data_IF_986409680347
#
_entry.id   IF_986409680347
#
_cell.length_a   1.000
_cell.length_b   1.000
_cell.length_c   1.000
_cell.angle_alpha   90.00
_cell.angle_beta   90.00
_cell.angle_gamma   90.00
#
_symmetry.space_group_name_H-M   'P 1'
#
loop_
_entity.id
_entity.type
_entity.pdbx_description
1 polymer ?
#
# COMPACT_ATOMS: atom_id res chain seq x y z
N UNK A 1 -37.76 6.46 -44.04
CA UNK A 1 -37.57 7.31 -44.93
C UNK A 1 -36.65 8.60 -43.79
N UNK A 2 -35.36 8.55 -43.80
CA UNK A 2 -34.38 8.67 -44.50
C UNK A 2 -32.95 7.91 -44.53
N UNK A 3 -32.44 7.11 -44.63
CA UNK A 3 -30.90 6.72 -44.64
C UNK A 3 -30.40 8.57 -45.34
N UNK A 4 -28.85 8.68 -44.42
CA UNK A 4 -27.55 8.87 -44.79
C UNK A 4 -26.59 9.72 -43.96
N UNK A 5 -25.50 9.52 -43.22
CA UNK A 5 -24.37 9.28 -44.14
C UNK A 5 -23.37 8.30 -43.42
N UNK A 6 -23.08 7.21 -43.63
CA UNK A 6 -21.67 7.23 -43.13
C UNK A 6 -20.43 7.95 -43.72
N UNK A 7 -19.78 8.56 -42.87
CA UNK A 7 -18.42 9.22 -43.36
C UNK A 7 -17.07 8.36 -43.16
N UNK A 8 -16.70 7.81 -45.05
CA UNK A 8 -15.62 7.63 -45.27
C UNK A 8 -14.43 8.15 -43.93
N UNK A 9 -13.68 7.24 -43.57
CA UNK A 9 -12.38 6.79 -42.23
C UNK A 9 -11.15 7.01 -42.92
N UNK A 10 -11.19 6.63 -45.24
CA UNK A 10 -9.95 6.61 -45.53
C UNK A 10 -9.61 7.78 -46.29
N UNK A 11 -10.03 9.23 -46.12
CA UNK A 11 -10.09 10.98 -46.52
C UNK A 11 -8.81 11.42 -45.87
N UNK A 12 -8.60 10.81 -44.61
CA UNK A 12 -8.45 11.66 -43.38
C UNK A 12 -6.09 11.71 -43.71
N UNK A 13 -6.04 10.87 -44.32
CA UNK A 13 -4.37 10.34 -44.42
C UNK A 13 -3.73 10.66 -45.64
N UNK A 14 -4.14 11.51 -46.45
CA UNK A 14 -3.93 11.72 -47.72
C UNK A 14 -3.35 12.97 -47.74
N UNK A 15 -3.54 13.69 -47.11
CA UNK A 15 -3.11 15.53 -47.10
C UNK A 15 -1.77 16.32 -45.56
N UNK A 16 -1.30 15.50 -45.89
CA UNK A 16 -0.04 16.28 -44.80
C UNK A 16 1.16 15.52 -45.77
N UNK A 17 1.93 16.11 -46.76
CA UNK A 17 2.90 15.39 -47.90
C UNK A 17 3.02 17.34 -48.93
N UNK A 18 3.09 18.22 -48.10
CA UNK A 18 3.94 19.39 -48.79
C UNK A 18 3.92 20.32 -47.93
N UNK A 19 4.54 20.89 -46.94
CA UNK A 19 4.98 22.66 -46.95
C UNK A 19 6.95 22.45 -46.84
N UNK A 20 7.75 22.35 -47.00
CA UNK A 20 9.49 22.76 -46.66
C UNK A 20 9.17 24.26 -46.30
N UNK A 21 9.45 24.19 -45.10
CA UNK A 21 10.34 25.32 -44.51
C UNK A 21 11.57 25.04 -43.44
N UNK A 22 12.57 25.68 -43.83
CA UNK A 22 13.76 25.25 -43.42
C UNK A 22 13.63 26.44 -42.23
N UNK A 23 13.88 25.32 -40.76
CA UNK A 23 14.13 26.38 -39.64
C UNK A 23 15.58 26.03 -39.16
N UNK A 24 16.58 26.57 -38.96
CA UNK A 24 17.53 26.67 -38.51
C UNK A 24 17.40 25.95 -36.97
N UNK A 25 18.27 24.56 -37.31
CA UNK A 25 18.38 24.29 -35.71
C UNK A 25 19.73 24.96 -35.00
N UNK A 26 19.22 25.50 -33.88
CA UNK A 26 19.88 26.09 -32.83
C UNK A 26 19.97 24.62 -32.07
N UNK A 27 21.72 24.33 -31.72
CA UNK A 27 21.78 23.14 -31.05
C UNK A 27 21.34 23.66 -29.75
N UNK A 28 19.96 23.52 -28.71
CA UNK A 28 19.86 23.29 -27.65
C UNK A 28 20.85 21.94 -27.00
N UNK A 29 21.72 22.11 -26.49
CA UNK A 29 22.41 21.48 -26.14
C UNK A 29 21.90 21.59 -24.40
N UNK A 30 21.02 20.55 -24.29
CA UNK A 30 20.41 20.04 -22.81
C UNK A 30 21.93 19.75 -22.53
N UNK A 31 22.35 20.40 -21.14
CA UNK A 31 23.89 20.52 -20.13
C UNK A 31 22.95 19.21 -19.57
N UNK A 32 22.56 17.93 -19.90
CA UNK A 32 22.34 16.83 -19.00
C UNK A 32 23.65 17.04 -17.93
N UNK A 33 23.29 17.28 -17.07
CA UNK A 33 23.64 17.15 -15.03
C UNK A 33 24.25 16.27 -15.73
N UNK A 34 25.34 16.08 -14.25
CA UNK A 34 26.29 14.68 -14.62
C UNK A 34 25.68 13.85 -13.79
N UNK A 35 24.41 12.97 -14.36
CA UNK A 35 24.11 12.40 -13.85
C UNK A 35 24.18 10.38 -14.92
N UNK A 36 25.83 10.90 -15.90
CA UNK A 36 25.74 9.35 -16.80
C UNK A 36 26.90 8.47 -16.21
N UNK A 37 27.17 9.17 -14.89
CA UNK A 37 27.75 7.91 -14.00
C UNK A 37 27.10 7.19 -13.70
N UNK A 38 26.19 6.86 -13.62
CA UNK A 38 24.89 6.13 -12.53
C UNK A 38 25.15 4.51 -13.88
N UNK A 39 25.40 5.00 -15.13
CA UNK A 39 25.05 3.81 -16.10
C UNK A 39 26.42 2.34 -15.91
N UNK A 40 26.91 2.81 -15.60
CA UNK A 40 28.69 1.82 -15.99
C UNK A 40 29.01 0.94 -14.53
N UNK A 41 28.53 -0.12 -14.43
CA UNK A 41 29.03 -1.29 -14.23
C UNK A 41 28.26 -2.08 -15.05
N UNK A 42 29.14 -2.97 -15.63
CA UNK A 42 28.50 -4.31 -16.85
C UNK A 42 29.59 -5.30 -15.98
N UNK A 43 28.69 -5.98 -15.48
CA UNK A 43 29.33 -7.50 -15.21
C UNK A 43 29.76 -7.90 -16.37
N UNK A 44 31.14 -9.37 -15.93
CA UNK A 44 31.43 -9.73 -17.05
C UNK A 44 30.40 -10.51 -18.29
N UNK A 45 29.27 -10.36 -18.11
CA UNK A 45 28.15 -11.07 -18.64
C UNK A 45 27.49 -9.84 -19.72
N UNK A 46 27.32 -8.68 -19.44
CA UNK A 46 26.99 -7.61 -20.15
C UNK A 46 25.96 -7.11 -19.69
N UNK A 47 25.69 -7.23 -18.50
CA UNK A 47 24.28 -6.82 -17.67
C UNK A 47 24.83 -5.62 -17.06
N UNK A 48 23.66 -4.18 -17.35
CA UNK A 48 24.01 -2.94 -16.49
C UNK A 48 23.45 -3.41 -14.73
N UNK A 49 24.01 -3.67 -13.96
CA UNK A 49 23.70 -3.47 -12.63
C UNK A 49 23.32 -2.24 -12.15
N UNK A 50 21.59 -1.86 -11.81
CA UNK A 50 21.58 -0.36 -11.28
C UNK A 50 22.29 -0.58 -9.79
N UNK A 51 22.83 0.28 -8.87
CA UNK A 51 23.37 0.63 -7.63
C UNK A 51 21.89 0.87 -6.50
N UNK A 52 21.94 -0.70 -5.65
CA UNK A 52 20.61 -0.31 -5.18
C UNK A 52 21.05 0.59 -4.26
N UNK A 53 19.81 1.62 -4.30
CA UNK A 53 19.22 2.86 -3.59
C UNK A 53 18.13 2.97 -2.82
N UNK A 54 17.35 2.47 -3.30
CA UNK A 54 15.86 2.38 -2.42
C UNK A 54 16.02 1.73 -1.39
N UNK A 55 14.86 2.29 -0.52
CA UNK A 55 14.59 0.92 1.00
C UNK A 55 14.00 -0.10 0.37
N UNK A 56 14.73 -1.07 1.14
CA UNK A 56 13.69 -2.74 0.88
C UNK A 56 12.49 -2.98 1.22
N UNK A 57 11.37 -3.07 1.05
CA UNK A 57 10.38 -3.80 1.44
C UNK A 57 10.80 -5.04 1.97
N UNK A 58 10.18 -4.64 3.72
CA UNK A 58 10.22 -6.08 4.85
C UNK A 58 9.13 -5.92 5.54
N UNK A 59 8.06 -5.48 4.59
CA UNK A 59 6.22 -5.91 5.58
C UNK A 59 5.31 -5.86 4.27
N UNK A 60 4.41 -7.00 4.27
CA UNK A 60 3.35 -6.98 3.03
C UNK A 60 1.97 -6.74 3.55
N UNK A 61 0.85 -6.47 3.15
CA UNK A 61 -0.51 -6.87 3.71
C UNK A 61 -0.59 -8.27 2.89
N UNK A 62 -1.37 -8.51 3.64
CA UNK A 62 -2.34 -9.98 3.10
C UNK A 62 -3.58 -10.04 2.81
N UNK A 63 -4.00 -10.02 1.59
CA UNK A 63 -5.95 -9.63 1.47
C UNK A 63 -5.90 -10.55 0.93
N UNK A 64 -7.28 -11.43 1.53
CA UNK A 64 -8.34 -12.31 0.86
C UNK A 64 -9.47 -11.88 1.10
N UNK A 65 -9.92 -10.36 1.42
CA UNK A 65 -11.38 -10.22 1.75
C UNK A 65 -11.82 -8.34 0.89
N UNK A 66 -10.80 -8.14 0.83
CA UNK A 66 -11.18 -6.83 -0.41
C UNK A 66 -12.27 -6.75 -1.45
N UNK A 67 -12.82 -6.47 -1.43
CA UNK A 67 -14.21 -6.24 -3.01
C UNK A 67 -13.46 -6.09 -3.78
N UNK A 68 -12.70 -5.27 -4.19
CA UNK A 68 -11.96 -4.01 -5.17
C UNK A 68 -10.23 -5.15 -5.59
N UNK A 69 -10.11 -6.08 -5.39
CA UNK A 69 -9.07 -6.97 -6.04
C UNK A 69 -9.83 -8.45 -5.90
N UNK A 70 -9.24 -9.05 -7.33
CA UNK A 70 -9.28 -10.82 -7.63
C UNK A 70 -9.29 -11.66 -6.70
N UNK A 71 -9.89 -12.33 -5.67
CA UNK A 71 -9.49 -13.71 -5.06
C UNK A 71 -8.46 -14.42 -5.92
N UNK A 72 -7.38 -14.79 -5.25
CA UNK A 72 -6.65 -15.69 -5.64
C UNK A 72 -7.53 -17.28 -5.32
N UNK A 73 -7.93 -17.59 -4.64
CA UNK A 73 -8.54 -18.48 -4.08
C UNK A 73 -7.51 -19.76 -3.83
N UNK A 74 -6.78 -19.12 -2.68
CA UNK A 74 -5.08 -19.70 -2.83
C UNK A 74 -5.41 -20.49 -0.83
N UNK A 75 -5.26 -22.24 -1.22
CA UNK A 75 -5.23 -22.86 0.26
C UNK A 75 -3.65 -22.69 0.87
N UNK A 76 -3.74 -23.55 1.81
CA UNK A 76 -2.24 -23.60 2.51
C UNK A 76 -1.62 -24.06 2.20
N UNK A 77 -1.33 -24.52 0.75
CA UNK A 77 -0.27 -25.01 0.36
C UNK A 77 0.27 -23.90 -0.69
N UNK A 78 -0.39 -22.64 -1.11
CA UNK A 78 -0.25 -21.77 -1.68
C UNK A 78 0.28 -20.53 -1.13
N UNK A 79 -0.76 -20.02 0.18
CA UNK A 79 -0.06 -19.85 1.18
C UNK A 79 1.41 -20.30 1.86
N UNK A 80 2.06 -21.39 1.79
CA UNK A 80 3.22 -21.69 2.23
C UNK A 80 4.42 -21.29 1.25
N UNK A 81 3.66 -21.31 0.40
CA UNK A 81 5.20 -21.43 -0.92
C UNK A 81 5.05 -19.58 -1.17
N UNK A 82 3.86 -19.36 -0.59
CA UNK A 82 4.12 -17.41 -0.94
C UNK A 82 4.46 -17.09 0.36
N UNK A 83 4.57 -17.53 1.77
CA UNK A 83 5.51 -17.05 2.62
C UNK A 83 7.20 -17.52 2.60
N UNK A 84 7.17 -18.40 1.50
CA UNK A 84 9.08 -19.12 0.91
C UNK A 84 9.42 -17.34 -0.10
N UNK A 85 8.26 -16.84 -0.98
CA UNK A 85 9.34 -16.22 -2.18
C UNK A 85 9.08 -14.65 -1.37
N UNK A 86 8.10 -14.51 -0.05
CA UNK A 86 7.93 -12.74 0.62
C UNK A 86 9.89 -13.40 1.72
N UNK A 87 9.96 -14.34 2.34
CA UNK A 87 11.05 -14.62 2.97
C UNK A 87 12.04 -14.54 2.37
N UNK A 88 12.57 -15.01 0.67
CA UNK A 88 13.26 -15.04 0.31
C UNK A 88 14.02 -13.70 -0.26
N UNK A 89 13.04 -12.44 -0.04
CA UNK A 89 13.22 -11.30 -0.66
C UNK A 89 13.70 -10.22 0.68
N UNK A 90 13.26 -10.73 2.23
CA UNK A 90 13.77 -10.34 2.86
C UNK A 90 12.18 -9.35 3.85
N UNK A 91 11.07 -10.15 3.31
CA UNK A 91 9.89 -9.81 4.10
C UNK A 91 9.78 -10.43 5.46
N UNK A 92 10.06 -9.41 6.93
CA UNK A 92 9.85 -10.21 7.84
C UNK A 92 8.69 -9.82 9.03
N UNK A 93 7.59 -8.94 8.22
CA UNK A 93 6.68 -8.27 8.88
C UNK A 93 5.03 -8.55 7.97
N UNK A 94 3.97 -9.87 7.82
CA UNK A 94 2.94 -9.81 7.84
C UNK A 94 1.78 -9.06 8.35
N UNK A 95 0.87 -8.39 7.17
CA UNK A 95 0.21 -7.52 7.89
C UNK A 95 -1.37 -7.98 7.24
N UNK A 96 -2.34 -8.79 8.10
CA UNK A 96 -3.76 -9.10 8.04
C UNK A 96 -4.43 -7.42 7.49
N UNK A 97 -4.54 -7.36 6.35
CA UNK A 97 -5.56 -5.96 5.75
C UNK A 97 -6.84 -5.61 6.68
N UNK A 98 -7.46 -6.80 6.97
CA UNK A 98 -8.31 -6.72 8.14
C UNK A 98 -8.97 -8.18 7.99
N UNK A 99 -9.60 -7.88 9.36
CA UNK A 99 -10.22 -9.11 9.98
C UNK A 99 -11.60 -10.05 9.21
N UNK A 100 -11.88 -8.58 8.72
CA UNK A 100 -13.24 -9.14 8.28
C UNK A 100 -13.88 -7.90 7.41
N UNK A 101 -14.64 -7.66 6.53
CA UNK A 101 -15.47 -6.66 5.65
C UNK A 101 -16.66 -6.85 5.60
N UNK A 102 -17.75 -6.17 5.63
CA UNK A 102 -19.11 -5.52 6.26
C UNK A 102 -19.67 -7.08 7.11
N UNK A 103 -19.63 -8.30 6.11
CA UNK A 103 -20.34 -9.55 6.41
C UNK A 103 -19.44 -10.73 6.27
N UNK A 104 -18.09 -10.75 5.61
CA UNK A 104 -17.17 -11.80 5.23
C UNK A 104 -16.23 -11.45 6.50
N UNK A 105 -16.00 -12.73 6.96
CA UNK A 105 -14.73 -12.64 7.96
C UNK A 105 -13.79 -13.56 7.84
N UNK A 106 -12.28 -13.59 8.56
CA UNK A 106 -11.45 -14.26 8.20
C UNK A 106 -11.25 -15.75 9.22
N UNK A 107 -12.13 -14.76 10.42
CA UNK A 107 -11.79 -15.89 11.57
C UNK A 107 -13.35 -16.14 12.12
N UNK A 108 -13.18 -17.52 13.12
CA UNK A 108 -14.73 -17.85 13.75
C UNK A 108 -14.87 -16.73 15.03
N UNK A 109 -15.16 -15.36 14.58
CA UNK A 109 -15.54 -14.46 15.72
C UNK A 109 -17.34 -15.12 16.28
N UNK A 110 -16.80 -15.58 17.37
CA UNK A 110 -18.31 -15.31 18.24
C UNK A 110 -19.23 -14.23 17.72
N UNK A 111 -18.24 -13.18 18.15
CA UNK A 111 -19.18 -11.59 18.13
C UNK A 111 -20.09 -11.24 16.70
N UNK A 112 -19.01 -11.78 15.88
CA UNK A 112 -19.55 -11.28 14.23
C UNK A 112 -20.34 -12.43 13.77
N UNK A 113 -20.33 -13.61 14.14
CA UNK A 113 -20.84 -14.47 13.43
C UNK A 113 -22.52 -14.39 14.19
N UNK A 114 -22.67 -13.82 15.96
CA UNK A 114 -23.39 -13.91 16.40
C UNK A 114 -24.58 -12.35 15.25
N UNK A 115 -24.23 -11.44 14.95
CA UNK A 115 -24.38 -10.56 14.64
C UNK A 115 -25.11 -10.90 12.83
N UNK A 116 -24.65 -12.36 12.36
CA UNK A 116 -24.92 -12.52 10.83
C UNK A 116 -24.05 -12.65 10.12
N UNK A 117 -22.52 -12.23 10.48
CA UNK A 117 -21.59 -12.30 9.59
C UNK A 117 -21.38 -14.04 9.46
N UNK A 118 -20.76 -14.11 8.26
CA UNK A 118 -20.30 -15.40 7.78
C UNK A 118 -18.24 -15.71 6.98
N UNK A 119 -17.83 -16.48 7.14
CA UNK A 119 -16.67 -16.77 7.37
C UNK A 119 -16.30 -17.58 6.34
N UNK A 120 -14.77 -17.23 6.20
CA UNK A 120 -14.20 -18.31 5.00
C UNK A 120 -14.43 -19.86 4.84
N UNK A 121 -14.28 -20.85 4.59
CA UNK A 121 -14.05 -22.03 5.00
C UNK A 121 -12.87 -22.64 5.87
N UNK A 122 -11.95 -21.80 6.00
CA UNK A 122 -10.96 -22.11 7.04
C UNK A 122 -10.72 -20.54 7.73
N UNK A 123 -10.23 -21.00 8.61
CA UNK A 123 -9.52 -20.24 9.51
C UNK A 123 -8.32 -19.41 9.02
N UNK A 124 -8.61 -18.48 8.56
CA UNK A 124 -7.32 -17.59 7.73
C UNK A 124 -6.56 -17.11 8.52
N UNK A 125 -6.82 -16.70 9.67
CA UNK A 125 -6.16 -15.30 11.10
C UNK A 125 -5.35 -16.91 11.65
N UNK A 126 -5.62 -17.94 12.01
CA UNK A 126 -5.13 -18.62 12.54
C UNK A 126 -3.45 -19.74 11.47
N UNK A 127 -3.95 -20.09 10.47
CA UNK A 127 -3.42 -20.01 9.52
C UNK A 127 -2.18 -19.14 9.04
N UNK A 128 -2.64 -17.85 8.87
CA UNK A 128 -1.11 -17.19 8.64
C UNK A 128 -0.73 -16.58 9.77
N UNK A 129 -0.78 -16.78 11.54
CA UNK A 129 -0.36 -16.66 12.07
C UNK A 129 0.60 -18.21 12.32
N UNK A 130 0.25 -19.23 12.37
CA UNK A 130 1.08 -20.40 11.80
C UNK A 130 2.11 -20.40 11.30
N UNK A 131 1.74 -19.44 9.63
CA UNK A 131 3.13 -19.33 8.23
C UNK A 131 4.16 -18.15 8.95
N UNK A 132 3.02 -17.10 9.79
CA UNK A 132 4.56 -16.54 10.32
C UNK A 132 5.44 -16.92 11.32
N UNK A 133 5.03 -18.18 11.79
CA UNK A 133 5.64 -18.60 13.12
C UNK A 133 6.92 -19.38 12.63
N UNK A 134 6.15 -20.18 11.36
CA UNK A 134 6.71 -21.19 10.67
C UNK A 134 8.51 -20.60 9.82
N UNK A 135 8.13 -19.57 9.40
CA UNK A 135 9.22 -18.17 8.58
C UNK A 135 9.85 -17.07 9.42
N UNK A 136 9.30 -17.38 10.77
CA UNK A 136 10.03 -15.82 11.64
C UNK A 136 9.84 -14.72 11.58
N UNK A 137 8.25 -14.37 10.97
CA UNK A 137 7.93 -12.97 10.98
C UNK A 137 7.07 -12.73 11.69
N UNK A 138 6.63 -11.34 11.63
CA UNK A 138 5.99 -10.91 12.73
C UNK A 138 4.63 -10.77 12.08
N UNK A 139 3.66 -10.83 12.76
CA UNK A 139 1.96 -10.25 12.05
C UNK A 139 1.19 -9.87 13.11
N UNK A 140 0.80 -8.61 12.22
CA UNK A 140 0.15 -7.46 12.44
C UNK A 140 -1.38 -7.97 12.14
N UNK A 141 -2.59 -7.91 13.16
CA UNK A 141 -3.73 -8.52 13.11
C UNK A 141 -4.09 -6.95 12.61
N UNK A 142 -5.01 -6.85 11.08
CA UNK A 142 -6.24 -6.08 10.95
C UNK A 142 -7.49 -6.03 11.68
N UNK A 143 -7.78 -4.81 12.20
CA UNK A 143 -8.93 -4.77 12.77
C UNK A 143 -10.21 -4.86 11.60
N UNK A 144 -11.10 -5.16 12.25
CA UNK A 144 -12.30 -5.38 11.53
C UNK A 144 -13.23 -4.23 11.08
N UNK A 145 -13.55 -4.18 9.41
CA UNK A 145 -14.06 -2.98 8.72
C UNK A 145 -15.89 -3.43 8.52
N UNK A 146 -16.30 -2.64 9.35
CA UNK A 146 -17.88 -2.83 9.14
C UNK A 146 -18.35 -2.23 7.80
N UNK A 147 -17.76 -1.25 7.05
CA UNK A 147 -17.80 -0.63 5.82
C UNK A 147 -18.94 0.57 5.99
N UNK A 148 -19.78 0.75 7.33
CA UNK A 148 -20.51 2.27 7.82
C UNK A 148 -19.71 3.21 7.11
N UNK A 149 -17.63 3.94 7.66
CA UNK A 149 -17.28 4.29 7.40
C UNK A 149 -17.02 5.17 5.96
N UNK A 150 -17.21 4.03 5.31
CA UNK A 150 -16.95 4.25 3.68
C UNK A 150 -18.53 4.68 3.53
N UNK A 151 -19.44 4.47 3.61
CA UNK A 151 -20.97 5.06 3.30
C UNK A 151 -21.25 6.34 3.95
N UNK A 152 -20.47 6.48 5.10
CA UNK A 152 -20.86 7.62 6.26
C UNK A 152 -20.07 8.84 6.29
N UNK A 153 -18.69 8.62 5.86
CA UNK A 153 -17.23 9.35 5.88
C UNK A 153 -17.36 9.45 7.34
N UNK A 154 -17.53 8.38 8.10
CA UNK A 154 -17.05 8.88 9.97
C UNK A 154 -16.24 7.31 10.38
N UNK A 155 -15.51 7.56 10.89
CA UNK A 155 -14.47 6.46 11.04
C UNK A 155 -15.57 5.79 12.58
N UNK A 156 -15.70 6.93 13.37
CA UNK A 156 -16.40 6.57 14.52
C UNK A 156 -17.47 5.38 14.76
N UNK A 157 -17.63 5.15 13.75
CA UNK A 157 -18.89 4.01 13.85
C UNK A 157 -17.65 2.24 13.58
N UNK A 158 -16.16 2.57 13.64
CA UNK A 158 -15.94 1.30 13.82
C UNK A 158 -15.24 0.55 15.48
N UNK A 159 -15.65 1.90 16.01
CA UNK A 159 -15.23 1.24 17.77
C UNK A 159 -16.24 0.37 17.97
N UNK A 160 -17.10 0.48 17.81
CA UNK A 160 -18.41 -0.27 18.10
C UNK A 160 -17.93 -1.46 18.43
N UNK A 161 -17.99 -2.12 17.26
CA UNK A 161 -17.71 -3.43 17.01
C UNK A 161 -16.29 -3.83 17.09
N UNK A 162 -15.22 -3.37 17.09
CA UNK A 162 -13.92 -3.47 17.09
C UNK A 162 -13.43 -3.63 18.62
N UNK A 163 -13.99 -3.07 19.39
CA UNK A 163 -14.37 -3.03 21.00
C UNK A 163 -14.32 -4.93 21.67
N UNK A 164 -15.17 -5.20 20.58
CA UNK A 164 -15.33 -6.54 21.13
C UNK A 164 -14.32 -7.60 20.36
N UNK A 165 -13.91 -7.63 18.96
CA UNK A 165 -13.40 -8.44 18.12
C UNK A 165 -11.42 -8.02 18.48
N UNK A 166 -11.00 -7.13 19.10
CA UNK A 166 -10.06 -6.72 19.88
C UNK A 166 -9.73 -8.05 21.41
N UNK A 167 -11.22 -7.65 21.89
CA UNK A 167 -10.85 -8.20 23.51
C UNK A 167 -10.83 -9.90 22.85
N UNK A 168 -11.79 -10.05 21.96
CA UNK A 168 -11.93 -12.15 21.29
C UNK A 168 -10.71 -12.75 20.93
N UNK A 169 -10.20 -11.57 19.94
CA UNK A 169 -9.10 -11.66 18.88
C UNK A 169 -8.03 -12.21 19.91
N UNK A 170 -7.30 -11.40 21.05
CA UNK A 170 -6.42 -11.20 21.96
C UNK A 170 -6.88 -12.44 23.18
N UNK A 171 -7.70 -12.72 23.23
CA UNK A 171 -8.23 -13.99 23.92
C UNK A 171 -7.39 -15.40 23.03
N UNK A 172 -8.16 -15.37 22.31
CA UNK A 172 -8.06 -16.85 21.46
C UNK A 172 -6.75 -16.42 20.65
N UNK A 173 -5.96 -15.88 20.27
CA UNK A 173 -4.88 -15.93 19.29
C UNK A 173 -3.50 -15.10 20.02
N UNK A 174 -4.42 -13.90 20.25
CA UNK A 174 -3.08 -13.03 20.84
C UNK A 174 -1.62 -13.81 21.72
N UNK A 175 -2.06 -14.16 22.78
CA UNK A 175 -1.28 -15.17 23.59
C UNK A 175 -0.66 -16.54 23.24
N UNK A 176 -1.40 -17.13 22.55
CA UNK A 176 -1.09 -18.28 21.76
C UNK A 176 0.21 -18.86 20.63
N UNK A 177 0.50 -17.28 20.01
CA UNK A 177 1.33 -17.60 19.04
C UNK A 177 2.27 -16.44 19.38
N UNK A 178 3.26 -16.38 19.20
CA UNK A 178 4.73 -16.06 19.17
C UNK A 178 4.64 -14.90 18.29
N UNK A 179 4.39 -15.36 16.68
CA UNK A 179 4.21 -14.74 15.76
C UNK A 179 3.09 -12.97 15.66
N UNK A 180 2.38 -13.26 17.13
CA UNK A 180 1.49 -12.12 17.06
C UNK A 180 2.21 -10.60 17.06
N UNK A 181 2.67 -9.91 16.89
CA UNK A 181 3.55 -8.73 17.01
C UNK A 181 2.83 -7.52 17.03
N UNK A 182 1.64 -7.10 16.47
CA UNK A 182 1.29 -5.99 17.08
C UNK A 182 -0.57 -5.98 16.25
N UNK A 183 -1.03 -4.89 16.09
CA UNK A 183 -2.18 -4.40 15.82
C UNK A 183 -1.94 -3.31 14.49
N UNK A 184 -2.60 -3.62 13.50
CA UNK A 184 -3.33 -2.69 12.57
C UNK A 184 -4.46 -1.96 12.78
N UNK A 185 -5.03 -0.85 12.91
CA UNK A 185 -5.92 -0.04 13.16
C UNK A 185 -6.42 -0.13 11.55
N UNK A 186 -7.33 -0.55 10.88
CA UNK A 186 -7.68 -1.01 9.55
C UNK A 186 -8.58 0.21 8.90
N UNK A 187 -8.66 0.81 9.93
CA UNK A 187 -9.09 2.26 8.93
C UNK A 187 -8.70 3.37 8.20
N UNK A 188 -8.56 2.75 6.37
CA UNK A 188 -8.21 4.05 5.61
C UNK A 188 -8.79 5.29 5.68
N UNK A 189 -7.82 6.23 5.74
CA UNK A 189 -8.18 7.66 5.94
C UNK A 189 -7.66 8.33 5.25
N UNK A 190 -8.20 9.40 4.46
CA UNK A 190 -7.51 10.98 4.45
C UNK A 190 -7.31 11.94 5.45
N UNK A 191 -6.77 12.80 5.41
CA UNK A 191 -6.87 13.88 5.99
C UNK A 191 -8.10 14.28 6.52
N UNK A 192 -9.37 14.45 6.03
CA UNK A 192 -10.88 14.61 6.21
C UNK A 192 -11.52 13.70 6.70
N UNK A 193 -11.05 12.68 7.11
CA UNK A 193 -12.36 11.63 7.60
C UNK A 193 -12.54 11.85 9.01
N UNK A 194 -13.99 12.10 9.25
CA UNK A 194 -14.68 12.82 10.20
C UNK A 194 -14.37 11.42 11.54
N UNK A 195 -14.11 11.80 12.55
CA UNK A 195 -14.30 11.16 13.79
C UNK A 195 -12.77 10.08 13.95
N UNK A 196 -11.49 10.43 12.63
CA UNK A 196 -10.62 10.05 12.60
C UNK A 196 -9.77 9.43 14.05
N UNK A 197 -9.11 10.63 14.53
CA UNK A 197 -8.44 10.63 15.73
C UNK A 197 -9.43 10.65 17.24
N UNK A 198 -10.63 10.28 17.69
CA UNK A 198 -10.80 9.54 18.58
C UNK A 198 -11.15 8.09 18.04
N UNK A 199 -11.65 7.71 17.34
CA UNK A 199 -11.53 6.42 16.48
C UNK A 199 -10.02 5.33 16.92
N UNK A 200 -9.20 6.52 16.32
CA UNK A 200 -7.65 5.68 16.40
C UNK A 200 -7.10 5.29 17.81
N UNK A 201 -7.28 6.72 18.66
CA UNK A 201 -7.47 6.92 20.29
C UNK A 201 -8.12 5.95 20.83
N UNK A 202 -9.43 5.75 20.65
CA UNK A 202 -10.01 4.64 21.24
C UNK A 202 -9.78 3.01 20.93
N UNK A 203 -9.39 2.60 19.44
CA UNK A 203 -8.83 1.23 19.23
C UNK A 203 -7.69 1.03 19.81
N UNK A 204 -6.95 2.02 19.17
CA UNK A 204 -5.19 2.17 20.01
C UNK A 204 -5.07 1.96 21.15
N UNK A 205 -5.94 2.54 21.70
CA UNK A 205 -5.47 2.25 23.13
C UNK A 205 -6.40 0.88 23.69
N UNK A 206 -7.20 0.29 23.32
CA UNK A 206 -8.02 -0.72 23.73
C UNK A 206 -6.84 -2.04 23.15
N UNK A 207 -6.33 -1.73 21.92
CA UNK A 207 -4.91 -3.26 21.39
C UNK A 207 -4.07 -2.94 22.13
N UNK A 208 -3.40 -1.89 22.84
CA UNK A 208 -2.14 -1.59 23.54
C UNK A 208 -2.67 -2.10 25.10
N UNK A 209 -3.86 -1.81 25.96
CA UNK A 209 -4.08 -2.38 27.28
C UNK A 209 -4.09 -3.97 26.69
N UNK A 210 -5.04 -4.68 26.32
CA UNK A 210 -5.51 -6.02 26.19
C UNK A 210 -3.97 -6.78 26.11
N UNK A 211 -2.85 -6.11 25.01
CA UNK A 211 -1.68 -6.73 24.83
C UNK A 211 -0.97 -6.66 25.38
N UNK A 212 -0.94 -5.52 26.50
CA UNK A 212 0.52 -5.08 27.13
C UNK A 212 1.64 -4.32 26.22
N UNK A 213 0.37 -3.65 25.78
CA UNK A 213 1.31 -2.33 24.79
C UNK A 213 2.35 -3.08 23.88
N UNK A 214 1.59 -3.81 23.00
CA UNK A 214 2.17 -4.06 21.90
C UNK A 214 1.70 -3.09 20.59
N UNK A 215 2.91 -2.89 19.46
CA UNK A 215 2.55 -1.88 18.56
C UNK A 215 1.70 -1.69 17.91
N UNK A 216 1.09 -0.60 17.69
CA UNK A 216 -0.15 -0.48 16.79
C UNK A 216 0.25 0.44 15.74
N UNK A 217 -0.64 0.55 14.12
CA UNK A 217 -0.04 1.18 12.85
C UNK A 217 -1.25 1.49 12.21
N UNK A 218 -1.01 2.74 11.88
CA UNK A 218 -2.20 2.98 10.73
C UNK A 218 -1.84 3.30 9.04
N UNK A 219 -2.36 2.82 8.35
CA UNK A 219 -1.73 3.59 6.85
C UNK A 219 -2.79 4.23 5.66
N UNK A 220 -3.01 5.45 6.51
CA UNK A 220 -3.69 6.64 5.61
C UNK A 220 -3.26 7.03 4.31
N UNK A 221 -4.06 7.24 3.39
CA UNK A 221 -3.64 7.82 1.97
C UNK A 221 -3.26 9.27 2.13
N UNK A 222 -2.51 9.76 1.36
CA UNK A 222 -2.03 11.29 1.09
C UNK A 222 -2.92 11.41 -0.43
N UNK A 223 -2.98 12.97 -0.43
CA UNK A 223 -4.35 13.56 -1.52
C UNK A 223 -3.30 14.31 -2.12
N UNK A 224 -2.86 13.91 -3.04
CA UNK A 224 -1.90 14.58 -3.64
C UNK A 224 -2.69 14.41 -5.19
N UNK A 225 -1.75 14.98 -6.58
CA UNK A 225 -2.38 15.06 -7.75
C UNK A 225 -2.94 13.94 -8.50
N UNK A 226 -2.38 12.81 -8.48
CA UNK A 226 -3.02 11.39 -8.57
C UNK A 226 -4.05 11.14 -8.48
N UNK A 227 -4.85 11.98 -6.77
CA UNK A 227 -6.29 11.42 -6.89
C UNK A 227 -7.29 12.15 -7.54
N UNK A 228 -6.84 13.67 -7.99
CA UNK A 228 -7.18 14.15 -8.74
C UNK A 228 -7.83 13.64 -10.24
N UNK A 229 -6.94 12.77 -11.08
CA UNK A 229 -7.08 12.42 -12.33
C UNK A 229 -7.47 10.91 -12.28
N UNK A 230 -7.40 9.97 -10.98
CA UNK A 230 -8.49 8.87 -10.52
C UNK A 230 -9.97 8.88 -11.08
N UNK A 231 -10.12 8.09 -11.14
CA UNK A 231 -11.53 7.60 -11.17
C UNK A 231 -12.62 7.86 -9.80
N UNK A 232 -11.65 8.15 -8.73
CA UNK A 232 -12.21 8.41 -7.28
C UNK A 232 -12.80 9.25 -7.17
N UNK A 233 -13.36 10.13 -8.07
CA UNK A 233 -14.56 11.21 -7.80
C UNK A 233 -13.65 12.30 -7.20
N UNK A 234 -12.72 12.37 -6.75
CA UNK A 234 -11.76 13.35 -6.23
C UNK A 234 -11.10 14.33 -7.09
N UNK A 235 -11.95 15.85 -7.07
CA UNK A 235 -11.76 16.56 -7.66
C UNK A 235 -10.29 17.65 -7.45
N UNK A 236 -10.12 18.53 -8.45
CA UNK A 236 -8.77 19.46 -8.29
C UNK A 236 -8.61 20.21 -6.36
N UNK A 237 -9.61 20.43 -6.48
CA UNK A 237 -9.90 21.61 -4.99
C UNK A 237 -9.78 20.27 -3.70
N UNK A 238 -9.87 18.56 -4.30
CA UNK A 238 -9.08 17.61 -3.16
C UNK A 238 -7.63 17.32 -2.88
N UNK A 239 -6.62 17.88 -3.83
CA UNK A 239 -5.19 18.16 -4.03
C UNK A 239 -5.05 18.70 -3.34
N UNK A 240 -4.21 18.47 -2.30
CA UNK A 240 -3.75 19.25 -1.41
C UNK A 240 -2.15 20.05 -1.47
N UNK A 241 -1.59 20.90 -1.43
CA UNK A 241 -0.13 21.14 -1.06
C UNK A 241 0.16 20.69 0.29
N UNK A 242 1.78 20.58 -0.30
CA UNK A 242 2.58 19.70 0.83
C UNK A 242 2.44 20.66 2.41
N UNK A 243 2.15 21.84 2.56
CA UNK A 243 1.99 22.65 3.73
C UNK A 243 0.59 22.44 4.24
N UNK A 244 -0.72 22.09 3.74
CA UNK A 244 -1.62 21.92 4.15
C UNK A 244 -1.55 20.62 4.76
N UNK A 245 -1.40 19.47 3.43
CA UNK A 245 -0.61 18.68 4.38
C UNK A 245 -0.10 17.93 5.86
N UNK A 246 1.09 18.95 5.62
CA UNK A 246 1.85 19.40 7.47
C UNK A 246 0.79 19.44 8.42
N UNK A 247 -0.21 20.31 7.98
CA UNK A 247 -0.60 20.66 9.35
C UNK A 247 -1.82 20.33 9.67
N UNK A 248 -2.58 19.61 8.75
CA UNK A 248 -3.64 18.78 9.16
C UNK A 248 -3.36 17.00 9.50
N UNK A 249 -1.66 16.79 9.08
CA UNK A 249 -1.86 15.75 9.78
C UNK A 249 -0.90 15.91 11.41
N UNK A 250 -0.49 17.35 11.49
CA UNK A 250 0.37 17.46 12.74
C UNK A 250 -0.94 17.33 13.53
N UNK A 251 -2.28 17.90 13.39
CA UNK A 251 -3.34 17.88 14.22
C UNK A 251 -3.71 16.51 14.64
N UNK A 252 -3.29 15.51 13.46
CA UNK A 252 -3.95 14.29 14.14
C UNK A 252 -2.86 13.52 14.24
N UNK A 253 -2.08 13.41 14.55
CA UNK A 253 -0.83 13.01 14.86
C UNK A 253 -0.93 13.28 16.49
N UNK A 254 -0.86 14.47 16.78
CA UNK A 254 -1.06 15.48 17.66
C UNK A 254 -1.79 14.44 19.13
N UNK A 255 -3.32 14.02 18.07
CA UNK A 255 -4.53 12.94 18.75
C UNK A 255 -4.59 12.21 19.02
N UNK A 256 -3.06 11.33 18.61
CA UNK A 256 -3.11 9.57 18.46
C UNK A 256 -1.65 9.21 18.90
N UNK A 257 -0.38 10.08 18.63
CA UNK A 257 0.67 9.69 18.75
C UNK A 257 1.33 8.56 20.14
N UNK A 258 0.64 8.76 21.42
CA UNK A 258 0.42 8.30 22.62
C UNK A 258 -0.09 6.03 22.25
N UNK A 259 -0.97 6.34 21.18
CA UNK A 259 -2.00 5.17 20.90
C UNK A 259 -1.24 4.60 19.37
N UNK A 260 -0.70 5.65 19.07
CA UNK A 260 0.10 4.41 17.57
C UNK A 260 1.27 5.06 17.11
N UNK A 261 1.99 4.19 16.96
CA UNK A 261 3.07 4.04 16.98
C UNK A 261 3.76 4.23 15.57
N UNK A 262 3.13 3.67 15.03
CA UNK A 262 4.07 4.01 13.11
C UNK A 262 2.68 4.36 12.50
N UNK A 263 3.31 4.95 11.74
CA UNK A 263 2.21 5.81 10.41
C UNK A 263 3.01 5.06 9.26
N UNK A 264 2.03 4.43 8.35
CA UNK A 264 2.64 4.12 7.22
C UNK A 264 1.91 4.88 5.93
N UNK A 265 2.20 6.00 5.32
CA UNK A 265 1.22 6.30 4.48
C UNK A 265 1.52 5.58 2.67
N UNK A 266 0.02 5.66 2.50
CA UNK A 266 -0.50 4.96 1.07
C UNK A 266 0.18 6.24 0.26
N UNK A 267 1.06 5.85 -0.82
CA UNK A 267 1.39 6.63 -1.61
C UNK A 267 0.85 6.54 -3.69
N UNK A 268 -0.06 5.71 -4.15
CA UNK A 268 -0.57 5.54 -4.67
C UNK A 268 -1.55 7.26 -5.18
N UNK A 269 -1.44 7.81 -4.21
CA UNK A 269 -2.13 9.29 -4.99
C UNK A 269 -1.44 10.46 -5.03
N UNK A 270 0.07 10.44 -4.65
CA UNK A 270 0.89 11.22 -5.60
C UNK A 270 1.58 10.91 -6.67
N UNK A 271 1.86 11.84 -7.25
CA UNK A 271 2.78 12.05 -8.64
C UNK A 271 4.20 11.56 -7.87
N UNK A 272 4.93 11.38 -9.13
CA UNK A 272 6.56 10.88 -8.85
C UNK A 272 7.15 11.97 -8.67
N UNK A 273 6.84 13.27 -9.17
CA UNK A 273 7.22 14.64 -8.70
C UNK A 273 6.80 15.44 -7.15
N UNK A 274 6.41 14.58 -6.74
CA UNK A 274 5.41 15.24 -5.05
C UNK A 274 6.14 14.31 -4.48
N UNK A 275 6.70 12.77 -4.55
CA UNK A 275 7.47 12.21 -3.58
C UNK A 275 8.11 12.99 -2.70
N UNK A 276 9.36 13.37 -2.75
CA UNK A 276 10.39 14.02 -1.80
C UNK A 276 9.50 14.81 -1.22
N UNK A 277 8.39 15.82 -1.15
CA UNK A 277 8.31 16.87 -0.64
C UNK A 277 6.91 16.02 0.50
N UNK A 278 6.45 15.19 -0.01
CA UNK A 278 5.64 14.43 1.19
C UNK A 278 6.32 13.90 1.73
N UNK A 279 7.25 13.40 1.62
CA UNK A 279 7.97 12.08 1.93
C UNK A 279 8.97 12.91 3.26
N UNK A 280 9.35 13.73 2.97
CA UNK A 280 9.96 14.67 4.01
C UNK A 280 9.16 15.49 4.74
N UNK A 281 7.97 15.70 4.76
CA UNK A 281 7.27 15.93 5.38
C UNK A 281 6.24 15.08 6.56
N UNK A 282 6.26 13.92 6.50
CA UNK A 282 5.69 12.38 6.55
C UNK A 282 6.80 12.18 7.90
N UNK A 283 7.75 12.32 7.26
CA UNK A 283 8.97 12.00 8.47
C UNK A 283 9.25 12.87 9.42
N UNK A 284 9.46 14.28 8.76
CA UNK A 284 9.50 15.06 10.18
C UNK A 284 8.44 15.53 10.97
N UNK A 285 7.07 14.96 10.69
CA UNK A 285 6.04 14.64 11.35
C UNK A 285 5.94 14.04 12.21
N UNK A 286 6.28 12.36 11.89
CA UNK A 286 6.74 11.29 12.67
C UNK A 286 7.67 11.65 13.74
N UNK A 287 9.07 12.02 13.28
CA UNK A 287 9.93 12.25 14.42
C UNK A 287 9.41 13.30 15.17
N UNK A 288 8.88 14.30 15.22
CA UNK A 288 8.52 15.37 16.13
C UNK A 288 7.38 14.65 17.50
N UNK A 289 6.43 13.41 16.93
CA UNK A 289 6.12 12.62 17.88
C UNK A 289 5.97 11.46 18.33
N UNK A 290 7.60 11.11 17.85
CA UNK A 290 7.95 10.15 18.05
C UNK A 290 7.87 8.57 17.69
N UNK A 291 6.78 8.69 16.51
CA UNK A 291 6.27 7.72 15.56
C UNK A 291 7.35 7.32 14.78
N UNK A 292 7.08 6.09 14.44
CA UNK A 292 7.92 5.52 12.90
C UNK A 292 7.62 5.72 12.12
N UNK A 293 8.28 6.17 11.14
CA UNK A 293 7.34 6.60 9.81
C UNK A 293 7.94 5.43 8.84
N UNK A 294 6.67 4.89 8.27
CA UNK A 294 6.67 3.49 7.15
C UNK A 294 5.97 4.38 5.88
N UNK A 295 6.57 3.76 4.92
CA UNK A 295 5.93 3.91 3.50
C UNK A 295 5.02 2.62 3.00
N UNK A 296 4.03 2.72 2.99
CA UNK A 296 3.14 1.94 1.98
C UNK A 296 3.39 2.15 0.49
N UNK A 297 4.29 1.40 0.04
CA UNK A 297 4.90 1.00 -1.25
C UNK A 297 3.61 0.80 -2.36
N UNK A 298 2.69 0.92 -2.63
CA UNK A 298 1.55 0.29 -3.95
C UNK A 298 2.89 -0.51 -4.79
N UNK A 299 2.75 -2.42 -4.86
CA UNK A 299 2.98 -2.63 -6.20
C UNK A 299 1.99 -3.02 -6.76
N UNK A 300 1.17 -1.99 -6.97
CA UNK A 300 0.18 -1.73 -8.50
C UNK A 300 0.08 -0.88 -8.92
N UNK A 301 -0.58 -0.30 -9.95
CA UNK A 301 -0.57 0.49 -10.61
C UNK A 301 -1.85 1.24 -11.37
N UNK A 302 -2.10 2.61 -10.38
CA UNK A 302 -3.62 3.17 -10.91
C UNK A 302 -3.24 3.79 -11.98
N UNK A 303 -2.13 4.08 -13.04
CA UNK A 303 -1.95 5.28 -13.92
C UNK A 303 -2.98 4.25 -15.29
N UNK A 304 -3.07 2.93 -14.92
CA UNK A 304 -3.36 2.24 -15.98
C UNK A 304 -4.56 2.24 -16.47
N UNK A 305 -5.25 2.35 -16.83
CA UNK A 305 -7.01 1.91 -17.94
C UNK A 305 -7.52 1.00 -16.89
N UNK A 306 -6.89 -0.24 -16.61
CA UNK A 306 -7.45 -1.37 -16.27
C UNK A 306 -6.89 -1.25 -14.56
N UNK A 307 -7.56 -1.34 -13.62
CA UNK A 307 -6.74 -0.95 -12.44
C UNK A 307 -5.90 -2.07 -11.87
N UNK A 308 -5.28 -1.95 -10.76
CA UNK A 308 -4.81 -2.71 -9.74
C UNK A 308 -4.08 -4.02 -10.49
N UNK A 309 -3.13 -3.65 -11.41
CA UNK A 309 -2.25 -4.58 -12.24
C UNK A 309 -0.90 -3.98 -11.36
N UNK A 310 0.02 -5.02 -11.47
CA UNK A 310 1.17 -5.28 -10.55
C UNK A 310 2.21 -3.46 -11.50
N UNK A 311 2.81 -3.18 -10.82
CA UNK A 311 3.58 -2.02 -11.45
C UNK A 311 4.41 -1.99 -11.97
N UNK A 312 4.94 -1.30 -13.06
CA UNK A 312 6.44 -1.29 -13.69
C UNK A 312 7.51 -1.35 -12.73
N UNK A 313 8.43 -1.85 -12.55
CA UNK A 313 9.34 -1.64 -11.53
C UNK A 313 9.98 -0.31 -11.24
N UNK A 314 10.48 0.28 -12.69
CA UNK A 314 11.10 1.77 -12.44
C UNK A 314 10.30 2.32 -11.53
N UNK A 315 8.91 2.40 -11.88
CA UNK A 315 7.78 3.09 -10.72
C UNK A 315 8.19 2.81 -9.41
N UNK A 316 7.98 1.46 -8.93
CA UNK A 316 8.15 0.79 -7.57
C UNK A 316 9.80 1.56 -7.20
N UNK A 317 10.41 1.53 -7.73
CA UNK A 317 11.95 1.83 -7.73
C UNK A 317 12.06 3.77 -7.26
N UNK A 318 11.18 4.26 -8.05
CA UNK A 318 11.27 5.89 -7.30
C UNK A 318 10.78 5.99 -6.41
N UNK A 319 9.57 5.11 -6.08
CA UNK A 319 9.24 5.82 -4.65
C UNK A 319 9.76 4.65 -3.36
N UNK A 320 10.71 3.96 -3.75
CA UNK A 320 11.50 3.07 -2.49
C UNK A 320 13.03 3.83 -2.33
N UNK A 321 13.51 4.46 -3.75
CA UNK A 321 14.20 5.44 -3.43
C UNK A 321 14.18 6.94 -2.71
N UNK A 322 12.69 7.54 -3.12
CA UNK A 322 12.43 8.47 -2.39
C UNK A 322 12.46 8.16 -0.64
N UNK A 323 11.50 7.12 -0.84
CA UNK A 323 11.31 6.95 0.81
C UNK A 323 12.84 6.52 1.60
N UNK A 324 13.70 6.32 0.88
CA UNK A 324 15.21 6.37 1.48
C UNK A 324 15.98 7.58 1.76
N UNK A 325 15.60 8.57 0.42
CA UNK A 325 16.00 9.98 0.80
C UNK A 325 15.77 10.23 2.12
N UNK A 326 14.33 10.56 2.37
CA UNK A 326 13.75 10.85 3.41
C UNK A 326 13.84 10.43 4.57
N UNK A 327 14.52 9.39 4.86
CA UNK A 327 15.17 8.64 5.60
C UNK A 327 14.11 7.55 6.43
N UNK A 328 13.16 7.13 5.96
CA UNK A 328 12.00 6.17 6.69
C UNK A 328 12.56 5.43 6.93
N UNK A 329 11.97 4.82 8.18
CA UNK A 329 12.17 3.41 8.92
C UNK A 329 11.93 2.00 8.00
N UNK A 330 10.73 2.14 7.88
CA UNK A 330 10.49 0.78 7.32
C UNK A 330 9.70 0.98 5.98
N UNK A 331 9.84 -0.01 4.73
CA UNK A 331 9.06 -0.40 3.40
C UNK A 331 7.95 -1.45 4.02
N UNK A 332 6.63 -0.76 3.58
CA UNK A 332 5.79 -2.58 3.60
C UNK A 332 5.30 -2.43 2.08
N UNK A 333 4.33 -3.18 1.66
CA UNK A 333 3.93 -2.60 0.28
C UNK A 333 2.27 -3.40 0.39
N UNK A 334 1.72 -2.63 -0.40
CA UNK A 334 -0.24 -3.04 -1.21
C UNK A 334 0.56 -3.52 -2.26
N UNK A 335 -0.04 -5.36 -2.86
CA UNK A 335 0.76 -6.26 -1.50
C UNK A 335 1.52 -7.46 -2.56
N UNK A 336 2.02 -8.03 -1.72
CA UNK A 336 2.99 -9.01 -2.28
C UNK A 336 1.91 -10.30 -3.06
N UNK A 337 1.03 -10.79 -3.03
CA UNK A 337 0.64 -11.98 -3.03
C UNK A 337 0.09 -11.74 -4.79
N UNK A 338 -0.59 -11.05 -4.77
CA UNK A 338 -1.26 -10.29 -5.96
C UNK A 338 -0.27 -9.35 -6.86
N UNK A 339 0.67 -8.67 -6.37
CA UNK A 339 0.86 -8.01 -7.31
C UNK A 339 2.57 -8.22 -7.45
N UNK A 340 3.29 -8.95 -6.41
CA UNK A 340 4.97 -9.23 -6.68
C UNK A 340 5.16 -10.69 -6.37
N UNK A 341 4.41 -11.50 -6.13
CA UNK A 341 4.09 -12.99 -6.21
C UNK A 341 4.79 -13.73 -7.78
N UNK A 342 5.64 -14.35 -7.40
CA UNK A 342 5.55 -15.11 -8.90
C UNK A 342 4.80 -16.71 -9.18
N UNK A 343 4.10 -16.71 -8.43
CA UNK A 343 2.50 -17.65 -8.05
C UNK A 343 1.04 -16.62 -8.14
N UNK A 344 1.45 -15.36 -8.14
CA UNK A 344 0.21 -14.85 -8.43
C UNK A 344 -0.33 -14.66 -9.68
N UNK A 345 -1.84 -15.03 -10.05
CA UNK A 345 -2.59 -14.95 -11.42
C UNK A 345 -2.58 -13.78 -12.67
N UNK A 346 -1.51 -12.65 -11.84
CA UNK A 346 -1.08 -11.72 -12.59
C UNK A 346 0.41 -12.00 -13.01
N UNK A 347 0.83 -12.53 -14.14
CA UNK A 347 2.23 -12.71 -14.95
C UNK A 347 3.10 -11.68 -14.74
N UNK A 348 2.65 -10.71 -14.93
CA UNK A 348 3.33 -9.73 -14.79
C UNK A 348 4.25 -9.27 -13.22
N UNK A 349 3.60 -10.04 -12.04
CA UNK A 349 3.90 -10.04 -10.50
C UNK A 349 4.89 -10.67 -10.77
N UNK A 350 5.32 -11.88 -11.23
CA UNK A 350 6.64 -12.88 -11.09
C UNK A 350 7.79 -11.88 -12.03
N UNK A 351 7.46 -10.82 -12.89
CA UNK A 351 8.75 -10.68 -13.35
C UNK A 351 8.65 -9.09 -12.66
N UNK A 352 8.08 -8.68 -11.73
CA UNK A 352 8.20 -7.43 -11.17
C UNK A 352 8.81 -7.88 -9.51
N UNK A 353 9.09 -9.29 -9.26
CA UNK A 353 9.83 -9.55 -8.39
C UNK A 353 10.77 -10.51 -8.80
N UNK A 354 10.98 -10.37 -10.12
CA UNK A 354 12.54 -10.72 -10.45
C UNK A 354 13.29 -9.78 -10.54
N UNK A 355 13.00 -8.56 -11.05
CA UNK A 355 13.41 -7.21 -10.77
C UNK A 355 13.86 -6.55 -9.66
N UNK A 356 13.02 -6.61 -8.96
CA UNK A 356 13.13 -6.39 -7.13
C UNK A 356 14.63 -7.38 -7.18
N UNK A 357 14.43 -8.38 -7.49
CA UNK A 357 15.56 -9.34 -6.84
C UNK A 357 16.65 -8.99 -7.13
N UNK A 358 16.56 -8.67 -8.59
CA UNK A 358 18.01 -8.08 -9.30
C UNK A 358 18.53 -6.71 -9.10
N UNK A 359 17.42 -5.65 -8.81
CA UNK A 359 18.09 -4.58 -8.21
C UNK A 359 18.73 -4.58 -6.33
N UNK A 360 17.82 -5.33 -5.90
CA UNK A 360 18.64 -5.10 -3.93
C UNK A 360 19.46 -6.54 -3.97
N UNK A 361 19.91 -6.81 -5.22
CA UNK A 361 20.74 -8.19 -4.86
C UNK A 361 20.45 -9.50 -4.26
N UNK A 362 19.07 -9.84 -4.34
CA UNK A 362 18.53 -10.96 -3.95
C UNK A 362 19.45 -12.43 -4.65
N UNK A 363 19.89 -13.05 -4.16
CA UNK A 363 20.09 -14.62 -4.62
C UNK A 363 18.25 -15.68 -5.07
#
# INVERSE_FOLDING_TARGET
MNRKNAGDRRGFLKKSIMAGASLLLSPFVLRASSDSEIWEMTNKNGGVMLKSDGLKITGTFLDEISHDIPHQNWGLKEWDRDFQYMKAIGIDTVIMIRSGYRKFITYPSKYLLGKGCYMSSVDLLEMFLKLAEKYGMKFYFGLYDSGRYWDTGDLSWEIEDNKYVIDEVWANYGSRFKSFGGWYISGEISRATKGAIGAFHAMGKQCKDVSGGLPTFISPWIDGKKAIMGTNKITKEDAVSVQQHEKEWNEIFDGIHDVVDACAFQDGHIDYDELDAFFEVNKKLADKYGMQCWTNAESFDRDMPIRFLPIKFDKLRLKLEAAKRAGYDKAITFEFSHFMSPQSAYLQAGHLYDRYKEYFGFK
#
